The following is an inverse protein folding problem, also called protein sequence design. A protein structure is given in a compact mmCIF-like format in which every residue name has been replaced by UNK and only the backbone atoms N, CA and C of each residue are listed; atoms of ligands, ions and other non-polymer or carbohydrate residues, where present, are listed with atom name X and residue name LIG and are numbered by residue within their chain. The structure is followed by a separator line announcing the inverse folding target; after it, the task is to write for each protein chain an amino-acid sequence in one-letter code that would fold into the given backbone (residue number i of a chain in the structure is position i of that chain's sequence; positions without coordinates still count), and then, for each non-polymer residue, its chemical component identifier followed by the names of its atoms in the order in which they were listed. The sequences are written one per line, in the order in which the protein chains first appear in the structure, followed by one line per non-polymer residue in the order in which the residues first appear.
data_IF_302685300675
#
_entry.id   IF_302685300675
#
_cell.length_a   1.000
_cell.length_b   1.000
_cell.length_c   1.000
_cell.angle_alpha   90.00
_cell.angle_beta   90.00
_cell.angle_gamma   90.00
#
_symmetry.space_group_name_H-M   'P 1'
#
loop_
_entity.id
_entity.type
_entity.pdbx_description
1 polymer ?
#
# COMPACT_ATOMS: atom_id res chain seq x y z
N UNK A 1 10.91 -0.05 30.17
CA UNK A 1 9.87 1.07 29.95
C UNK A 1 10.42 0.39 28.47
N UNK A 2 9.19 0.08 27.72
CA UNK A 2 9.24 0.12 26.16
C UNK A 2 9.55 1.35 25.14
N UNK A 3 10.54 1.46 24.93
CA UNK A 3 10.61 1.93 23.61
C UNK A 3 9.42 2.08 22.66
N UNK A 4 8.98 2.99 22.26
CA UNK A 4 8.36 3.08 20.93
C UNK A 4 8.98 3.56 19.51
N UNK A 5 9.63 2.90 18.90
CA UNK A 5 10.30 3.23 17.62
C UNK A 5 8.89 3.18 16.58
N UNK A 6 8.89 4.63 16.13
CA UNK A 6 7.71 5.01 14.96
C UNK A 6 8.89 4.59 14.01
N UNK A 7 8.56 3.83 12.54
CA UNK A 7 9.08 4.08 11.40
C UNK A 7 9.22 5.44 10.71
N UNK A 8 10.02 5.98 9.95
CA UNK A 8 9.52 6.90 9.25
C UNK A 8 8.71 6.55 8.25
N UNK A 9 7.62 7.25 8.10
CA UNK A 9 6.38 7.39 6.81
C UNK A 9 7.74 7.92 5.56
N UNK A 10 8.11 6.46 4.58
CA UNK A 10 8.36 6.72 3.68
C UNK A 10 7.78 7.46 2.84
N UNK A 11 7.81 8.77 2.56
CA UNK A 11 7.12 9.89 1.80
C UNK A 11 6.96 9.92 0.66
N UNK A 12 5.91 9.96 0.51
CA UNK A 12 5.45 10.33 -1.37
C UNK A 12 6.03 10.06 -2.47
N UNK A 13 6.83 8.89 -2.85
CA UNK A 13 7.76 8.67 -3.78
C UNK A 13 7.30 6.78 -4.61
N UNK A 14 6.44 6.15 -3.63
CA UNK A 14 5.89 5.19 -4.12
C UNK A 14 4.77 5.03 -4.98
N UNK A 15 3.90 6.24 -4.90
CA UNK A 15 2.74 6.62 -5.39
C UNK A 15 2.77 6.03 -7.17
N UNK A 16 4.27 6.26 -7.69
CA UNK A 16 4.80 6.30 -9.19
C UNK A 16 4.32 5.02 -9.38
N UNK A 17 4.53 3.69 -8.84
CA UNK A 17 4.71 2.66 -9.42
C UNK A 17 2.92 2.06 -9.82
N UNK A 18 2.20 2.76 -8.57
CA UNK A 18 0.29 2.06 -8.59
C UNK A 18 -0.34 3.43 -9.42
N UNK A 19 -0.01 4.31 -9.52
CA UNK A 19 -0.55 5.44 -10.61
C UNK A 19 -0.05 4.12 -11.75
N UNK A 20 1.43 4.07 -12.38
CA UNK A 20 1.57 3.75 -13.71
C UNK A 20 0.47 2.59 -13.80
N UNK A 21 -0.02 1.44 -12.80
CA UNK A 21 -0.66 0.33 -13.49
C UNK A 21 -2.07 0.71 -13.16
N UNK A 22 -2.53 1.58 -12.56
CA UNK A 22 -3.75 2.00 -12.57
C UNK A 22 -4.17 2.97 -13.91
N UNK A 23 -3.11 3.86 -14.41
CA UNK A 23 -3.23 4.40 -15.58
C UNK A 23 -2.85 3.15 -16.87
N UNK A 24 -1.95 2.20 -16.87
CA UNK A 24 -2.41 0.86 -17.86
C UNK A 24 -3.75 0.43 -17.71
N UNK A 25 -4.60 -0.06 -16.88
CA UNK A 25 -5.83 -0.75 -16.38
C UNK A 25 -6.62 0.28 -17.44
N UNK A 26 -6.78 1.43 -16.96
CA UNK A 26 -7.71 2.14 -17.18
C UNK A 26 -7.86 2.66 -18.86
N UNK A 27 -6.33 2.46 -19.64
CA UNK A 27 -6.78 2.41 -20.83
C UNK A 27 -7.81 2.42 -22.04
N UNK A 28 -8.51 0.53 -21.31
CA UNK A 28 -9.60 0.04 -22.51
C UNK A 28 -10.82 1.17 -21.91
N UNK A 29 -10.74 1.80 -21.17
CA UNK A 29 -12.27 2.84 -20.73
C UNK A 29 -12.17 4.10 -21.25
N UNK A 30 -13.07 4.43 -22.33
CA UNK A 30 -13.28 5.50 -22.23
C UNK A 30 -12.90 7.33 -21.68
N UNK A 31 -12.13 7.96 -22.17
CA UNK A 31 -11.95 9.23 -21.37
C UNK A 31 -12.74 10.15 -20.57
N UNK A 32 -13.81 9.73 -20.61
CA UNK A 32 -15.26 10.55 -20.36
C UNK A 32 -15.85 9.65 -18.79
N UNK A 33 -15.25 7.98 -18.45
CA UNK A 33 -15.60 7.24 -17.39
C UNK A 33 -14.19 7.14 -16.71
N UNK A 34 -13.37 7.87 -17.03
CA UNK A 34 -11.67 7.29 -16.84
C UNK A 34 -11.53 7.88 -15.80
N UNK A 35 -11.40 9.33 -15.53
CA UNK A 35 -11.46 10.32 -14.19
C UNK A 35 -11.99 10.14 -13.27
N UNK A 36 -13.39 9.46 -13.17
CA UNK A 36 -14.31 9.18 -12.25
C UNK A 36 -13.69 7.89 -11.51
N UNK A 37 -13.42 6.65 -12.45
CA UNK A 37 -12.97 5.34 -11.64
C UNK A 37 -11.35 5.46 -11.36
N UNK A 38 -10.06 6.46 -11.93
CA UNK A 38 -9.28 6.66 -11.40
C UNK A 38 -9.59 7.53 -10.08
N UNK A 39 -9.90 8.21 -9.85
CA UNK A 39 -10.43 9.28 -8.71
C UNK A 39 -10.32 8.18 -7.28
N UNK A 40 -11.41 7.31 -8.16
CA UNK A 40 -11.93 6.16 -6.61
C UNK A 40 -10.82 5.20 -6.52
N UNK A 41 -10.29 5.14 -7.64
CA UNK A 41 -8.70 3.90 -6.99
C UNK A 41 -8.08 4.65 -6.60
N UNK A 42 -7.43 6.31 -6.60
CA UNK A 42 -6.01 6.71 -6.08
C UNK A 42 -7.20 6.98 -4.51
N UNK A 43 -7.92 7.29 -4.21
CA UNK A 43 -8.68 7.78 -2.57
C UNK A 43 -8.51 6.29 -2.14
N UNK A 44 -8.65 4.56 -3.08
CA UNK A 44 -8.63 3.51 -1.98
C UNK A 44 -7.26 3.63 -1.82
N UNK A 45 -6.11 3.63 -3.14
CA UNK A 45 -4.88 3.62 -2.85
C UNK A 45 -4.26 4.27 -1.59
N UNK A 46 -4.69 5.92 -1.42
CA UNK A 46 -4.30 6.62 -0.10
C UNK A 46 -4.94 6.06 1.14
N UNK A 47 -5.83 5.68 1.35
CA UNK A 47 -6.93 4.94 2.26
C UNK A 47 -6.12 3.76 2.77
N UNK A 48 -5.42 3.03 1.70
CA UNK A 48 -4.66 2.04 2.18
C UNK A 48 -3.61 2.03 2.46
N UNK A 49 -2.95 3.16 2.05
CA UNK A 49 -1.54 3.54 2.32
C UNK A 49 -1.21 4.38 3.72
N UNK A 50 -2.19 4.67 4.10
CA UNK A 50 -2.52 5.33 5.60
C UNK A 50 -2.56 4.73 6.78
N UNK A 51 -3.06 3.29 6.09
CA UNK A 51 -3.51 2.07 7.23
C UNK A 51 -2.03 1.47 7.59
N UNK A 52 -0.85 1.46 6.40
CA UNK A 52 0.39 0.47 6.62
C UNK A 52 1.57 1.28 6.64
N UNK A 53 1.46 2.48 7.25
CA UNK A 53 2.46 3.58 7.35
C UNK A 53 2.62 4.00 8.82
N UNK A 54 1.64 3.74 9.43
CA UNK A 54 1.92 3.58 11.10
C UNK A 54 2.30 2.59 12.02
N UNK A 55 3.99 2.42 12.16
CA UNK A 55 3.93 1.08 12.50
C UNK A 55 5.04 1.49 13.66
N UNK A 56 4.32 0.85 15.02
CA UNK A 56 5.38 1.01 16.05
C UNK A 56 5.93 -0.51 16.66
N UNK A 57 7.01 -0.50 17.05
CA UNK A 57 7.93 -1.59 17.70
C UNK A 57 8.22 -1.25 19.01
N UNK A 58 7.34 -2.60 20.21
CA UNK A 58 7.99 -1.91 21.63
C UNK A 58 8.88 -3.00 22.11
N UNK A 59 10.30 -2.48 22.35
CA UNK A 59 11.47 -3.20 22.71
C UNK A 59 11.55 -2.88 24.16
N UNK A 60 11.93 -4.36 24.43
CA UNK A 60 12.28 -5.19 25.82
C UNK A 60 13.34 -4.42 26.42
N UNK A 61 13.41 -3.52 27.41
CA UNK A 61 14.21 -2.43 27.59
C UNK A 61 16.24 -2.93 28.33
N UNK A 62 15.72 -4.42 29.02
CA UNK A 62 16.81 -5.03 29.56
C UNK A 62 17.12 -6.32 27.73
N UNK A 63 16.78 -6.07 27.34
CA UNK A 63 16.89 -7.10 25.60
C UNK A 63 18.90 -6.52 25.38
N UNK A 64 19.04 -7.93 24.86
CA UNK A 64 20.68 -7.50 24.30
C UNK A 64 20.90 -6.96 22.79
N UNK A 65 21.09 -5.85 22.58
CA UNK A 65 21.61 -5.20 21.39
C UNK A 65 21.41 -5.93 20.10
N UNK A 66 22.09 -7.25 20.83
CA UNK A 66 21.71 -8.39 19.12
C UNK A 66 20.30 -8.74 18.76
N UNK A 67 19.84 -8.81 19.79
CA UNK A 67 18.45 -9.47 19.94
C UNK A 67 17.53 -8.43 19.81
N UNK A 68 17.50 -6.91 20.09
CA UNK A 68 17.29 -5.65 19.64
C UNK A 68 17.36 -5.31 18.01
N UNK A 69 17.83 -5.68 17.46
CA UNK A 69 18.86 -5.67 15.64
C UNK A 69 17.73 -7.31 15.23
N UNK A 70 17.76 -7.90 15.85
CA UNK A 70 17.29 -9.05 14.92
C UNK A 70 15.50 -8.55 15.22
N UNK A 71 14.81 -8.33 16.00
CA UNK A 71 13.46 -7.80 15.87
C UNK A 71 13.33 -6.80 15.27
N UNK A 72 14.20 -5.73 15.28
CA UNK A 72 14.01 -4.32 14.15
C UNK A 72 14.42 -5.25 12.49
N UNK A 73 15.12 -6.28 12.32
CA UNK A 73 15.16 -6.62 10.90
C UNK A 73 13.83 -7.43 10.79
N UNK A 74 13.28 -8.37 11.46
CA UNK A 74 11.97 -9.10 11.52
C UNK A 74 10.70 -7.90 10.99
N UNK A 75 10.61 -6.77 11.82
CA UNK A 75 9.72 -5.70 11.95
C UNK A 75 9.47 -5.19 10.69
N UNK A 76 11.35 -4.69 9.66
CA UNK A 76 11.48 -4.16 9.07
C UNK A 76 10.81 -5.35 7.75
N UNK A 77 11.34 -6.19 7.47
CA UNK A 77 10.49 -8.02 6.43
C UNK A 77 9.53 -7.57 6.65
N UNK A 78 8.66 -8.09 7.76
CA UNK A 78 7.11 -8.14 7.64
C UNK A 78 6.48 -6.68 7.19
N UNK A 79 6.60 -5.34 7.76
CA UNK A 79 6.33 -3.92 6.83
C UNK A 79 6.73 -3.89 5.25
N UNK A 80 7.57 -4.64 4.83
CA UNK A 80 7.81 -4.83 3.52
C UNK A 80 7.06 -6.05 2.91
N UNK A 81 6.59 -6.93 3.61
CA UNK A 81 5.84 -7.96 3.40
C UNK A 81 4.12 -7.81 2.74
N UNK A 82 3.78 -6.47 3.83
CA UNK A 82 2.93 -6.47 3.65
C UNK A 82 2.29 -5.09 2.91
N UNK A 83 3.22 -4.09 2.75
CA UNK A 83 3.23 -3.47 1.29
C UNK A 83 3.46 -4.06 -0.09
N UNK A 84 4.27 -5.21 0.24
CA UNK A 84 3.47 -5.88 -1.34
C UNK A 84 2.45 -6.69 -1.17
N UNK A 85 1.88 -7.23 -0.29
CA UNK A 85 0.48 -7.02 -0.20
C UNK A 85 -0.73 -6.51 -0.39
N UNK A 86 -0.26 -5.15 0.00
CA UNK A 86 -1.28 -4.26 0.03
C UNK A 86 -1.02 -3.99 -1.93
N UNK A 87 -0.30 -3.78 -2.51
CA UNK A 87 -0.15 -3.04 -3.91
C UNK A 87 -0.71 -4.63 -4.99
N UNK A 88 -0.73 -5.63 -4.48
CA UNK A 88 -1.40 -6.84 -5.24
C UNK A 88 -2.78 -6.92 -5.09
N UNK A 89 -3.52 -6.51 -3.61
CA UNK A 89 -4.63 -6.28 -3.32
C UNK A 89 -5.43 -5.14 -4.12
N UNK A 90 -4.45 -3.85 -4.04
CA UNK A 90 -4.61 -2.82 -5.02
C UNK A 90 -5.22 -3.33 -6.66
N UNK A 91 -3.65 -3.89 -7.14
CA UNK A 91 -3.89 -4.39 -8.47
C UNK A 91 -5.05 -5.35 -8.71
N UNK A 92 -5.58 -6.12 -8.00
CA UNK A 92 -6.91 -7.05 -8.09
C UNK A 92 -7.93 -6.23 -8.03
N UNK A 93 -8.03 -5.23 -7.42
CA UNK A 93 -9.34 -4.16 -6.92
C UNK A 93 -9.29 -3.40 -8.78
N UNK A 94 -8.44 -3.30 -9.09
CA UNK A 94 -8.22 -2.62 -10.31
C UNK A 94 -8.64 -3.26 -11.40
N UNK A 95 -8.26 -4.43 -11.65
CA UNK A 95 -8.77 -5.58 -12.43
C UNK A 95 -10.18 -5.89 -12.36
N UNK A 96 -11.02 -6.04 -11.10
CA UNK A 96 -12.43 -6.28 -10.52
C UNK A 96 -13.22 -5.12 -10.93
N UNK A 97 -12.62 -3.54 -10.76
CA UNK A 97 -13.34 -2.64 -11.25
C UNK A 97 -13.52 -2.60 -12.89
N UNK A 98 -12.32 -2.39 -13.81
CA UNK A 98 -12.41 -2.49 -14.79
C UNK A 98 -13.21 -3.36 -15.82
N UNK A 99 -13.48 -5.08 -15.33
CA UNK A 99 -14.39 -6.04 -15.31
C UNK A 99 -15.97 -5.67 -15.33
N UNK A 100 -16.22 -5.15 -14.02
CA UNK A 100 -17.62 -4.40 -14.11
C UNK A 100 -17.95 -3.47 -14.39
N UNK A 101 -16.89 -2.46 -14.95
CA UNK A 101 -17.06 -1.67 -15.98
C UNK A 101 -18.40 -1.58 -17.24
N UNK A 102 -16.75 -3.00 -18.00
CA UNK A 102 -17.30 -3.92 -19.28
C UNK A 102 -18.89 -4.42 -18.61
N UNK A 103 -18.88 -5.13 -17.88
CA UNK A 103 -20.20 -6.03 -17.49
C UNK A 103 -21.42 -4.79 -17.52
N UNK A 104 -21.04 -4.24 -16.85
CA UNK A 104 -22.72 -2.65 -16.85
C UNK A 104 -22.77 -2.43 -18.66
N UNK A 105 -22.08 -2.53 -19.39
CA UNK A 105 -22.23 -1.59 -20.43
C UNK A 105 -22.59 -2.41 -21.92
N UNK A 106 -22.39 -4.07 -21.68
CA UNK A 106 -22.94 -5.31 -21.87
C UNK A 106 -24.23 -6.05 -21.51
#
# INVERSE_FOLDING_TARGET
MSEIIQFPRQDAGKSSDLEAVIDKALKTIPEKDREKIRFDLIKTVDSYDAFFTEWSLSLPAEGDETLKKQIYDIAHQEHDRKMRMLADIIRLKIQVLVAQYHQRRY
#
